data_IF_437418133867
#
_entry.id   IF_437418133867
#
_cell.length_a   1.000
_cell.length_b   1.000
_cell.length_c   1.000
_cell.angle_alpha   90.00
_cell.angle_beta   90.00
_cell.angle_gamma   90.00
#
_symmetry.space_group_name_H-M   'P 1'
#
loop_
_entity.id
_entity.type
_entity.pdbx_description
1 polymer ?
#
# COMPACT_ATOMS: atom_id res chain seq x y z
N UNK A 1 4.05 2.07 26.84
CA UNK A 1 4.68 2.07 25.36
C UNK A 1 3.71 1.79 24.95
N UNK A 2 3.14 2.16 23.20
CA UNK A 2 2.23 1.53 22.60
C UNK A 2 3.03 1.32 21.20
N UNK A 3 2.36 -0.23 21.03
CA UNK A 3 2.78 -0.60 19.78
C UNK A 3 2.05 -0.91 18.52
N UNK A 4 2.16 -0.42 16.93
CA UNK A 4 1.44 -0.26 16.22
C UNK A 4 1.96 -1.57 15.30
N UNK A 5 1.19 -1.67 14.58
CA UNK A 5 1.07 -3.01 13.09
C UNK A 5 1.63 -2.27 12.12
N UNK A 6 2.95 -3.03 11.64
CA UNK A 6 3.89 -2.57 10.44
C UNK A 6 3.37 -3.34 9.22
N UNK A 7 3.09 -4.55 9.66
CA UNK A 7 2.65 -5.83 8.51
C UNK A 7 2.13 -6.82 8.95
N UNK A 8 1.20 -7.19 8.36
CA UNK A 8 0.09 -8.66 8.18
C UNK A 8 0.25 -9.72 7.88
N UNK A 9 0.03 -11.03 7.82
CA UNK A 9 -0.03 -11.73 7.45
C UNK A 9 -0.84 -13.11 7.96
N UNK A 10 -1.14 -14.05 7.31
CA UNK A 10 -1.57 -15.36 7.54
C UNK A 10 -0.83 -16.34 8.37
N UNK A 11 0.34 -16.15 7.65
CA UNK A 11 1.40 -17.16 8.29
C UNK A 11 2.68 -16.63 9.20
N UNK A 12 2.84 -17.17 10.11
CA UNK A 12 3.92 -16.46 10.88
C UNK A 12 5.35 -16.37 10.02
N UNK A 13 5.43 -17.52 9.57
CA UNK A 13 6.71 -17.72 8.37
C UNK A 13 6.97 -16.23 7.67
N UNK A 14 6.06 -15.45 7.40
CA UNK A 14 6.14 -14.28 6.37
C UNK A 14 7.07 -13.17 7.27
N UNK A 15 6.59 -13.47 8.34
CA UNK A 15 6.77 -12.12 9.17
C UNK A 15 8.25 -12.37 9.67
N UNK A 16 9.05 -13.74 9.59
CA UNK A 16 10.15 -14.15 10.02
C UNK A 16 11.50 -13.58 9.88
N UNK A 17 11.46 -13.43 8.15
CA UNK A 17 13.20 -12.18 7.84
C UNK A 17 12.68 -10.94 8.03
N UNK A 18 11.43 -10.14 7.70
CA UNK A 18 11.51 -9.26 8.17
C UNK A 18 11.54 -8.55 9.97
N UNK A 19 11.28 -9.78 10.46
CA UNK A 19 11.12 -9.63 12.31
C UNK A 19 12.82 -9.73 12.58
N UNK A 20 13.15 -10.66 11.81
CA UNK A 20 15.01 -11.28 12.61
C UNK A 20 15.53 -10.06 12.02
N UNK A 21 14.93 -9.19 10.42
CA UNK A 21 16.26 -7.66 10.13
C UNK A 21 16.10 -6.54 11.03
N UNK A 22 15.04 -6.61 11.25
CA UNK A 22 14.24 -5.13 12.56
C UNK A 22 14.81 -5.87 14.28
N UNK A 23 14.82 -6.60 14.44
CA UNK A 23 15.71 -6.96 15.68
C UNK A 23 17.42 -6.98 15.49
N UNK A 24 17.91 -7.56 14.80
CA UNK A 24 19.21 -7.40 14.18
C UNK A 24 19.86 -6.03 14.16
N UNK A 25 18.83 -5.01 14.56
CA UNK A 25 18.93 -3.60 14.07
C UNK A 25 18.56 -3.14 15.72
N UNK A 26 18.14 -3.95 16.58
CA UNK A 26 18.17 -3.54 17.68
C UNK A 26 16.59 -2.49 18.07
N UNK A 27 15.59 -2.93 17.00
CA UNK A 27 14.22 -2.53 17.24
C UNK A 27 13.60 -3.72 17.56
N UNK A 28 12.89 -3.59 19.07
CA UNK A 28 11.66 -3.90 19.78
C UNK A 28 10.70 -4.81 18.77
N UNK A 29 10.85 -6.18 18.51
CA UNK A 29 9.23 -6.27 17.48
C UNK A 29 8.12 -7.43 18.54
N UNK A 30 6.91 -7.50 18.37
CA UNK A 30 6.42 -8.35 18.24
C UNK A 30 5.09 -9.11 17.75
N UNK A 31 4.66 -10.35 17.47
CA UNK A 31 3.92 -10.78 17.26
C UNK A 31 3.17 -10.97 17.69
N UNK A 32 1.67 -10.39 17.22
CA UNK A 32 0.33 -10.39 18.40
C UNK A 32 -0.59 -11.77 17.40
N UNK A 33 -1.25 -12.36 18.00
CA UNK A 33 -2.06 -13.66 17.06
C UNK A 33 -1.16 -14.58 16.71
N UNK A 34 0.34 -14.59 17.19
CA UNK A 34 0.97 -15.52 16.99
C UNK A 34 0.75 -17.29 17.04
N UNK A 35 0.17 -17.34 18.30
CA UNK A 35 -0.34 -18.91 18.37
C UNK A 35 -1.75 -18.95 17.92
N UNK A 36 -2.56 -18.26 17.56
CA UNK A 36 -4.10 -18.60 17.19
C UNK A 36 -3.83 -18.82 15.65
N UNK A 37 -3.04 -17.80 14.81
CA UNK A 37 -3.12 -18.04 13.51
C UNK A 37 -2.56 -19.33 13.36
N UNK A 38 -1.50 -19.79 14.29
CA UNK A 38 -0.82 -21.31 13.71
C UNK A 38 -1.96 -22.27 13.26
N UNK A 39 -3.36 -22.13 14.83
CA UNK A 39 -3.99 -23.14 14.63
C UNK A 39 -4.88 -23.15 13.74
N UNK A 40 -5.22 -21.81 13.46
CA UNK A 40 -6.59 -20.96 12.73
C UNK A 40 -6.30 -19.98 11.86
N UNK A 41 -5.09 -20.53 10.30
CA UNK A 41 -5.31 -19.26 9.66
C UNK A 41 -5.70 -19.94 8.17
N UNK A 42 -6.83 -20.53 8.03
CA UNK A 42 -7.41 -20.64 7.43
C UNK A 42 -9.16 -20.14 7.17
N UNK A 43 -9.17 -19.14 8.34
CA UNK A 43 -9.89 -18.27 8.43
C UNK A 43 -9.74 -16.72 7.92
N UNK A 44 -10.23 -15.91 7.25
CA UNK A 44 -9.27 -14.52 6.29
C UNK A 44 -9.18 -13.21 7.12
N UNK A 45 -10.15 -13.83 8.19
CA UNK A 45 -9.87 -12.56 9.37
C UNK A 45 -8.75 -12.57 10.87
N UNK A 46 -8.23 -14.05 10.10
CA UNK A 46 -7.18 -14.74 11.64
C UNK A 46 -5.89 -14.31 10.62
N UNK A 47 -5.38 -12.89 10.89
CA UNK A 47 -4.09 -12.74 10.73
C UNK A 47 -3.06 -12.15 11.69
N UNK A 48 -1.95 -12.41 11.92
CA UNK A 48 -0.52 -12.10 12.42
C UNK A 48 0.00 -11.10 12.31
N UNK A 49 0.09 -9.99 13.18
CA UNK A 49 0.36 -8.74 13.28
C UNK A 49 2.10 -8.78 13.45
N UNK A 50 2.97 -8.29 12.81
CA UNK A 50 4.32 -7.56 13.46
C UNK A 50 4.29 -5.97 14.12
N UNK A 51 4.09 -6.17 15.05
CA UNK A 51 4.09 -4.82 15.65
C UNK A 51 5.38 -4.41 16.14
N UNK A 52 6.15 -3.79 16.22
CA UNK A 52 6.82 -2.10 16.94
C UNK A 52 6.70 -1.26 17.43
N UNK A 53 7.60 -0.46 18.58
CA UNK A 53 7.15 0.33 19.20
C UNK A 53 7.21 1.82 18.44
N UNK A 54 5.57 2.47 18.78
CA UNK A 54 5.60 3.56 18.07
C UNK A 54 7.04 4.52 18.25
N UNK A 55 7.78 4.71 19.07
CA UNK A 55 9.26 5.59 18.68
C UNK A 55 10.20 5.36 17.77
N UNK A 56 9.55 3.95 17.33
CA UNK A 56 10.64 3.32 16.25
C UNK A 56 10.20 3.39 14.94
N UNK A 57 8.78 4.33 14.96
CA UNK A 57 8.97 3.85 13.42
C UNK A 57 9.38 4.63 12.19
N UNK A 58 9.67 5.44 12.26
CA UNK A 58 10.68 6.06 11.41
C UNK A 58 12.15 5.61 10.89
N UNK A 59 12.27 4.92 11.80
CA UNK A 59 13.92 3.75 11.40
C UNK A 59 12.81 3.04 10.93
N UNK A 60 11.77 2.14 11.62
CA UNK A 60 11.22 1.31 10.45
C UNK A 60 11.09 1.73 8.99
N UNK A 61 10.05 2.78 8.85
CA UNK A 61 10.40 2.75 7.85
C UNK A 61 11.10 2.84 6.86
N UNK A 62 12.32 3.13 7.24
CA UNK A 62 13.41 3.07 6.41
C UNK A 62 13.73 2.03 6.04
N UNK A 63 13.86 1.46 6.84
CA UNK A 63 14.01 -0.36 6.65
C UNK A 63 13.57 -1.11 5.38
N UNK A 64 12.16 -0.94 5.75
CA UNK A 64 11.11 -1.47 5.05
C UNK A 64 11.19 -0.99 3.33
N UNK A 65 11.78 0.29 3.55
CA UNK A 65 12.22 0.96 1.66
C UNK A 65 13.08 -0.05 1.79
N UNK A 66 14.23 -0.37 2.07
CA UNK A 66 15.49 -0.87 2.08
C UNK A 66 15.35 -1.78 1.79
N UNK A 67 14.48 -3.21 2.49
CA UNK A 67 14.40 -4.10 2.15
C UNK A 67 13.43 -4.53 1.05
N UNK A 68 12.61 -3.33 0.34
CA UNK A 68 11.60 -3.45 -0.75
C UNK A 68 9.90 -4.02 -0.13
N UNK A 69 9.97 -3.84 0.90
CA UNK A 69 8.73 -4.16 1.78
C UNK A 69 8.07 -2.55 1.80
N UNK A 70 8.37 -1.95 1.46
CA UNK A 70 7.58 -0.96 0.85
C UNK A 70 8.41 -0.41 -0.02
N UNK A 71 7.79 0.59 -1.26
CA UNK A 71 8.48 0.99 -2.28
C UNK A 71 9.50 2.18 -2.09
N UNK A 72 10.19 2.50 -2.39
CA UNK A 72 11.23 3.48 -1.97
C UNK A 72 10.57 4.81 -2.32
N UNK A 73 9.31 4.76 -3.03
CA UNK A 73 8.43 5.51 -2.81
C UNK A 73 7.05 4.95 -3.81
N UNK A 74 6.27 5.11 -2.87
CA UNK A 74 4.85 5.02 -4.21
C UNK A 74 4.61 6.02 -4.79
N UNK A 75 4.86 5.59 -6.16
CA UNK A 75 5.75 6.72 -7.14
C UNK A 75 5.52 8.00 -6.50
N UNK A 76 6.05 8.43 -6.02
CA UNK A 76 5.53 10.39 -6.10
C UNK A 76 5.97 10.32 -7.64
N UNK A 77 4.45 10.65 -8.17
CA UNK A 77 4.47 11.27 -9.80
C UNK A 77 5.09 12.88 -9.71
N UNK A 78 6.54 12.83 -9.93
CA UNK A 78 7.26 14.60 -9.89
C UNK A 78 7.27 14.75 -11.27
N UNK A 79 6.61 16.05 -11.56
CA UNK A 79 6.33 16.93 -12.47
C UNK A 79 7.73 16.17 -13.59
N UNK A 80 8.16 15.52 -14.43
CA UNK A 80 9.17 16.35 -15.37
C UNK A 80 9.74 17.35 -15.46
N UNK A 81 9.18 18.06 -15.74
CA UNK A 81 9.24 19.82 -16.01
C UNK A 81 10.00 20.40 -14.71
N UNK A 82 9.52 20.72 -13.78
CA UNK A 82 9.62 21.01 -12.71
C UNK A 82 9.71 20.95 -11.43
N UNK A 83 9.89 18.98 -11.06
CA UNK A 83 10.04 18.69 -9.66
C UNK A 83 9.41 18.74 -9.00
N UNK A 84 8.22 19.15 -8.90
CA UNK A 84 6.38 19.63 -8.08
C UNK A 84 6.37 18.48 -7.98
N UNK A 85 6.10 17.78 -6.99
CA UNK A 85 4.91 16.83 -6.25
C UNK A 85 3.66 17.17 -6.47
N UNK A 86 3.07 18.25 -6.68
CA UNK A 86 1.59 18.46 -6.65
C UNK A 86 1.38 17.96 -8.14
N UNK A 87 1.04 16.86 -8.36
CA UNK A 87 0.39 16.37 -9.45
C UNK A 87 -0.86 15.77 -8.97
N UNK A 88 -1.87 15.84 -10.19
CA UNK A 88 -3.52 15.65 -10.39
C UNK A 88 -3.47 14.92 -11.48
N UNK A 89 -3.95 13.42 -11.40
CA UNK A 89 -4.46 12.43 -12.28
C UNK A 89 -5.95 13.14 -13.11
N UNK A 90 -5.77 13.96 -14.37
CA UNK A 90 -6.89 14.35 -15.21
C UNK A 90 -7.41 13.44 -16.16
N UNK A 91 -8.55 12.47 -15.58
CA UNK A 91 -9.74 11.80 -16.92
C UNK A 91 -10.24 12.82 -17.47
N UNK A 92 -10.34 12.08 -18.93
CA UNK A 92 -10.94 12.63 -20.04
C UNK A 92 -11.99 12.15 -19.72
N UNK A 93 -12.99 13.25 -20.21
CA UNK A 93 -14.43 13.47 -20.23
C UNK A 93 -15.11 11.73 -20.68
N UNK A 94 -14.76 11.49 -21.25
CA UNK A 94 -15.44 9.84 -22.42
C UNK A 94 -14.81 9.16 -21.21
N UNK A 95 -13.66 8.79 -20.40
CA UNK A 95 -13.19 7.69 -19.38
C UNK A 95 -14.27 8.22 -18.47
N UNK A 96 -14.54 9.41 -17.87
CA UNK A 96 -15.39 9.93 -16.71
C UNK A 96 -17.19 8.93 -17.04
N UNK A 97 -17.60 9.41 -18.24
CA UNK A 97 -19.04 8.69 -18.67
C UNK A 97 -18.56 6.96 -18.24
N UNK A 98 -17.38 6.21 -18.93
CA UNK A 98 -17.33 5.17 -19.24
C UNK A 98 -17.29 4.72 -17.80
N UNK A 99 -16.81 5.65 -16.56
CA UNK A 99 -16.23 5.00 -14.92
C UNK A 99 -17.98 5.02 -14.61
N UNK A 100 -18.51 6.08 -14.83
CA UNK A 100 -19.57 6.12 -14.04
C UNK A 100 -20.77 4.52 -14.66
N UNK A 101 -21.38 4.63 -16.09
CA UNK A 101 -21.52 3.24 -16.44
C UNK A 101 -21.11 2.41 -16.08
N UNK A 102 -19.60 2.05 -15.73
CA UNK A 102 -19.04 1.13 -15.63
C UNK A 102 -19.63 0.21 -13.61
N UNK A 103 -19.63 1.45 -13.24
CA UNK A 103 -20.06 1.35 -11.71
C UNK A 103 -21.83 0.95 -11.66
N UNK A 104 -22.68 1.71 -12.38
CA UNK A 104 -23.97 1.28 -12.11
C UNK A 104 -23.81 -0.25 -12.96
N UNK A 105 -23.29 -0.44 -13.99
CA UNK A 105 -23.49 -2.03 -14.33
C UNK A 105 -22.73 -2.74 -13.30
N UNK A 106 -21.57 -3.00 -12.59
CA UNK A 106 -21.25 -3.90 -11.82
C UNK A 106 -22.52 -4.13 -10.61
N UNK A 107 -22.81 -2.62 -10.16
CA UNK A 107 -24.08 -2.63 -9.14
C UNK A 107 -25.18 -3.57 -9.84
N UNK A 108 -25.59 -3.83 -10.92
CA UNK A 108 -26.87 -4.34 -11.21
C UNK A 108 -26.40 -5.53 -12.16
N UNK A 109 -25.49 -6.02 -12.10
CA UNK A 109 -25.21 -7.45 -12.71
C UNK A 109 -24.30 -7.71 -12.04
N UNK A 110 -23.91 -7.86 -10.87
CA UNK A 110 -22.88 -8.28 -10.45
C UNK A 110 -21.32 -9.00 -10.83
N UNK A 111 -20.85 -7.77 -11.69
CA UNK A 111 -19.73 -7.56 -12.66
C UNK A 111 -18.44 -7.38 -11.82
N UNK A 112 -17.01 -7.72 -12.11
CA UNK A 112 -16.18 -7.29 -11.35
C UNK A 112 -15.90 -6.13 -12.52
N UNK A 113 -15.21 -5.12 -11.69
CA UNK A 113 -15.14 -3.73 -12.38
C UNK A 113 -13.20 -3.83 -13.21
N UNK A 114 -13.62 -3.64 -14.60
CA UNK A 114 -12.15 -3.62 -14.69
C UNK A 114 -11.59 -2.23 -14.22
N UNK A 115 -10.35 -2.36 -13.44
CA UNK A 115 -9.96 -1.37 -12.85
C UNK A 115 -8.91 -1.06 -13.68
N UNK A 116 -7.93 -1.93 -14.32
CA UNK A 116 -6.77 -2.13 -15.11
C UNK A 116 -7.09 -1.27 -16.23
N UNK A 117 -8.26 -1.47 -17.27
CA UNK A 117 -8.67 -0.69 -18.36
C UNK A 117 -8.90 0.58 -18.13
N UNK A 118 -9.60 0.61 -16.46
CA UNK A 118 -9.98 2.26 -16.41
C UNK A 118 -9.10 3.19 -16.37
N UNK A 119 -7.53 2.80 -15.38
CA UNK A 119 -6.78 3.71 -15.21
C UNK A 119 -5.82 3.32 -16.37
N UNK A 120 -5.56 2.45 -17.37
CA UNK A 120 -4.73 2.31 -18.45
C UNK A 120 -4.55 4.14 -19.05
N UNK A 121 -3.50 4.79 -19.26
CA UNK A 121 -3.32 6.12 -20.04
C UNK A 121 -3.99 6.65 -19.39
N UNK A 122 -3.84 7.24 -17.82
CA UNK A 122 -4.12 8.11 -16.97
C UNK A 122 -3.18 9.37 -17.59
N UNK A 123 -3.59 10.65 -17.85
CA UNK A 123 -2.56 12.24 -17.93
C UNK A 123 -2.91 12.45 -16.55
N UNK A 124 -1.47 13.22 -16.29
CA UNK A 124 -1.20 13.70 -14.73
C UNK A 124 -1.10 15.51 -15.32
N UNK A 125 -1.10 16.23 -14.77
CA UNK A 125 -1.42 17.35 -15.08
C UNK A 125 -0.53 17.66 -13.88
N UNK A 126 0.79 18.61 -13.61
CA UNK A 126 1.43 19.06 -12.45
C UNK A 126 0.47 21.00 -12.31
N UNK A 127 -0.11 21.17 -11.19
CA UNK A 127 -0.37 21.72 -10.81
C UNK A 127 0.21 23.35 -10.63
N UNK A 128 1.82 22.90 -10.60
CA UNK A 128 2.76 24.72 -10.54
C UNK A 128 2.76 25.15 -11.88
N UNK A 129 3.30 24.21 -12.47
CA UNK A 129 3.71 23.97 -13.93
C UNK A 129 2.99 23.81 -15.01
N UNK A 130 1.84 23.46 -14.50
CA UNK A 130 0.53 23.24 -15.49
C UNK A 130 1.10 22.11 -16.97
N UNK A 131 2.21 21.64 -16.68
CA UNK A 131 2.67 20.53 -17.82
C UNK A 131 1.41 19.38 -17.49
N UNK A 132 1.64 18.65 -18.71
CA UNK A 132 0.83 17.26 -18.89
C UNK A 132 1.28 15.96 -19.48
N UNK A 133 1.32 15.16 -18.92
CA UNK A 133 2.19 13.72 -19.11
C UNK A 133 1.74 13.17 -18.80
#
# INVERSE_FOLDING_TARGET
MKFITIKESHYVSDLAVLKSRLESEGIQCRLKNELTTQVINYIPSMQVELQVAESDLDRVKQILVETGELPESAGKTVCPKCGSEKVKMKLSFKKRVQVLFSVIAAALFITSLPMDKIFANARFKCLECGNEF
#
